data_IF_397317924091
#
_entry.id   IF_397317924091
#
_cell.length_a   1.000
_cell.length_b   1.000
_cell.length_c   1.000
_cell.angle_alpha   90.00
_cell.angle_beta   90.00
_cell.angle_gamma   90.00
#
_symmetry.space_group_name_H-M   'P 1'
#
loop_
_entity.id
_entity.type
_entity.pdbx_description
1 polymer ?
#
# COMPACT_ATOMS: atom_id res chain seq x y z
N UNK A 1 -28.13 78.90 -0.39
CA UNK A 1 -29.30 78.54 -1.52
C UNK A 1 -29.52 77.09 -1.65
N UNK A 2 -29.43 76.25 -0.81
CA UNK A 2 -30.45 75.30 -0.65
C UNK A 2 -31.35 74.74 -1.36
N UNK A 3 -31.59 73.28 -1.25
CA UNK A 3 -32.17 72.39 -2.12
C UNK A 3 -32.18 71.72 -3.67
N UNK A 4 -31.61 70.90 -3.35
CA UNK A 4 -32.37 69.24 -3.36
C UNK A 4 -33.31 69.84 -4.41
N UNK A 5 -33.05 68.93 -5.70
CA UNK A 5 -34.22 68.51 -6.51
C UNK A 5 -34.07 66.66 -6.56
N UNK A 6 -34.81 66.13 -5.47
CA UNK A 6 -34.83 64.43 -6.10
C UNK A 6 -35.60 64.32 -7.17
N UNK A 7 -35.49 63.78 -8.26
CA UNK A 7 -36.04 63.31 -9.34
C UNK A 7 -36.09 61.60 -9.47
N UNK A 8 -36.88 60.67 -8.81
CA UNK A 8 -37.32 59.13 -8.16
C UNK A 8 -37.48 58.98 -9.60
N UNK A 9 -37.04 58.03 -10.32
CA UNK A 9 -36.88 57.38 -11.24
C UNK A 9 -36.76 55.72 -11.28
N UNK A 10 -37.79 55.22 -10.28
CA UNK A 10 -38.33 53.66 -10.10
C UNK A 10 -38.15 52.95 -11.64
N UNK A 11 -37.10 52.13 -12.13
CA UNK A 11 -37.45 51.21 -13.09
C UNK A 11 -36.85 50.03 -12.34
N UNK A 12 -37.25 49.42 -12.11
CA UNK A 12 -37.39 47.83 -11.32
C UNK A 12 -35.79 46.95 -12.66
N UNK A 13 -34.92 46.53 -12.06
CA UNK A 13 -34.70 45.13 -11.52
C UNK A 13 -34.61 44.26 -10.12
N UNK A 14 -35.12 43.56 -9.68
CA UNK A 14 -35.04 42.42 -8.75
C UNK A 14 -33.49 42.02 -9.27
N UNK A 15 -32.93 42.15 -8.03
CA UNK A 15 -32.16 41.14 -7.59
C UNK A 15 -31.67 41.76 -5.86
N UNK A 16 -32.44 41.10 -4.99
CA UNK A 16 -32.31 41.27 -3.53
C UNK A 16 -31.34 40.61 -3.21
N UNK A 17 -30.61 41.21 -1.95
CA UNK A 17 -30.15 40.76 -0.62
C UNK A 17 -29.65 38.77 -0.90
N UNK A 18 -28.50 39.01 -0.44
CA UNK A 18 -27.98 39.16 0.55
C UNK A 18 -27.76 37.83 2.05
N UNK A 19 -27.10 36.72 1.68
CA UNK A 19 -26.97 36.24 2.91
C UNK A 19 -25.69 35.83 3.31
N UNK A 20 -26.02 36.60 4.88
CA UNK A 20 -25.01 36.27 6.44
C UNK A 20 -24.77 34.75 6.07
N UNK A 21 -23.13 34.66 7.04
CA UNK A 21 -22.61 33.81 7.41
C UNK A 21 -23.87 32.05 7.57
N UNK A 22 -23.79 31.06 7.09
CA UNK A 22 -24.09 29.84 8.07
C UNK A 22 -22.82 28.93 7.46
N UNK A 23 -22.27 28.15 8.62
CA UNK A 23 -21.64 26.99 8.84
C UNK A 23 -22.55 26.24 7.67
N UNK A 24 -21.89 24.87 7.60
CA UNK A 24 -22.31 23.80 7.69
C UNK A 24 -22.55 23.49 5.79
N UNK A 25 -21.88 22.72 4.63
CA UNK A 25 -21.89 21.19 5.30
C UNK A 25 -20.82 20.79 4.31
N UNK A 26 -20.02 19.49 4.74
CA UNK A 26 -20.14 18.30 4.64
C UNK A 26 -20.40 17.81 3.67
N UNK A 27 -19.65 16.60 3.05
CA UNK A 27 -19.79 15.66 2.38
C UNK A 27 -19.46 15.98 1.13
N UNK A 28 -18.19 15.73 0.52
CA UNK A 28 -18.31 14.56 -0.52
C UNK A 28 -17.89 13.06 0.01
N UNK A 29 -18.05 12.53 0.55
CA UNK A 29 -18.00 10.80 0.33
C UNK A 29 -18.01 10.09 -0.88
N UNK A 30 -16.84 9.17 -0.51
CA UNK A 30 -16.58 7.99 -1.59
C UNK A 30 -16.39 8.83 -3.10
N UNK A 31 -15.18 9.01 -3.38
CA UNK A 31 -14.15 8.57 -4.11
C UNK A 31 -12.95 7.91 -3.03
N UNK A 32 -12.79 6.28 -3.00
CA UNK A 32 -11.90 6.10 -1.85
C UNK A 32 -10.28 6.13 -2.80
N UNK A 33 -9.79 7.47 -2.27
CA UNK A 33 -8.15 7.66 -2.59
C UNK A 33 -8.24 6.44 -2.95
N UNK A 34 -7.55 5.88 -4.29
CA UNK A 34 -6.88 4.84 -4.85
C UNK A 34 -5.44 5.37 -4.25
N UNK A 35 -4.76 4.80 -3.06
CA UNK A 35 -4.12 4.61 -2.72
C UNK A 35 -2.54 3.71 -2.81
N UNK A 36 -1.81 3.87 -3.26
CA UNK A 36 -0.85 3.33 -4.36
C UNK A 36 0.00 2.62 -3.28
N UNK A 37 0.44 1.72 -3.48
CA UNK A 37 1.84 1.17 -2.44
C UNK A 37 3.19 1.97 -2.77
N UNK A 38 4.23 2.57 -2.09
CA UNK A 38 4.87 3.30 -2.21
C UNK A 38 5.77 2.48 -1.30
N UNK A 39 6.26 1.23 -1.82
CA UNK A 39 7.81 1.01 -1.18
C UNK A 39 8.67 2.03 -1.69
N UNK A 40 10.25 1.85 -0.48
CA UNK A 40 10.96 2.31 -0.70
C UNK A 40 11.24 3.95 0.56
N UNK A 41 10.45 3.79 1.46
CA UNK A 41 9.90 4.97 2.22
C UNK A 41 10.49 4.62 4.02
N UNK A 42 10.76 3.03 3.91
CA UNK A 42 11.14 2.48 4.94
C UNK A 42 12.11 0.98 5.37
N UNK A 43 11.93 0.09 5.28
CA UNK A 43 12.94 -0.68 5.55
C UNK A 43 11.94 -1.78 4.26
N UNK A 44 10.95 -1.92 3.93
CA UNK A 44 10.35 -2.28 2.43
C UNK A 44 10.86 -1.62 1.06
N UNK A 45 11.26 -2.43 0.04
CA UNK A 45 11.72 -2.32 -0.51
C UNK A 45 11.18 -2.52 -2.33
N UNK A 46 11.12 -1.99 -2.84
CA UNK A 46 10.70 -2.36 -4.35
C UNK A 46 11.32 -3.31 -5.07
N UNK A 47 11.64 -4.97 -5.48
CA UNK A 47 12.75 -5.25 -6.40
C UNK A 47 12.00 -6.07 -7.44
N UNK A 48 12.43 -5.92 -8.89
CA UNK A 48 12.20 -6.84 -9.83
C UNK A 48 12.00 -8.17 -8.89
N UNK A 49 10.86 -8.81 -9.84
CA UNK A 49 10.74 -10.27 -9.50
C UNK A 49 12.05 -11.21 -9.83
N UNK A 50 12.69 -10.86 -11.65
CA UNK A 50 14.22 -11.75 -11.66
C UNK A 50 14.94 -10.97 -10.61
N UNK A 51 15.29 -10.28 -9.97
CA UNK A 51 16.83 -9.89 -8.89
C UNK A 51 16.21 -10.52 -7.94
N UNK A 52 14.58 -10.96 -7.47
CA UNK A 52 14.86 -11.93 -6.49
C UNK A 52 15.01 -13.40 -7.15
N UNK A 53 15.20 -13.60 -8.11
CA UNK A 53 15.07 -15.36 -8.73
C UNK A 53 16.66 -15.00 -8.96
N UNK A 54 17.06 -14.05 -9.42
CA UNK A 54 19.18 -14.36 -9.31
C UNK A 54 19.47 -14.24 -7.65
N UNK A 55 18.78 -13.37 -6.41
CA UNK A 55 19.22 -13.68 -5.14
C UNK A 55 18.70 -15.11 -4.57
N UNK A 56 17.64 -15.64 -5.33
CA UNK A 56 17.60 -17.13 -5.02
C UNK A 56 18.89 -18.59 -5.64
N UNK A 57 19.01 -18.01 -6.21
CA UNK A 57 19.66 -18.73 -7.38
C UNK A 57 21.43 -18.49 -6.96
N UNK A 58 21.94 -17.42 -6.39
CA UNK A 58 23.31 -16.82 -5.46
C UNK A 58 22.96 -17.31 -4.14
N UNK A 59 22.08 -18.18 -3.67
CA UNK A 59 21.33 -18.98 -2.40
C UNK A 59 21.82 -17.85 -0.98
N UNK A 60 20.68 -16.52 -1.24
CA UNK A 60 20.89 -15.58 -0.45
C UNK A 60 19.89 -16.23 0.61
N UNK A 61 20.03 -15.15 1.44
CA UNK A 61 18.84 -15.72 2.41
C UNK A 61 18.46 -13.97 3.21
N UNK A 62 17.19 -14.38 2.62
CA UNK A 62 16.03 -12.85 2.68
C UNK A 62 14.49 -13.30 2.82
N UNK A 63 14.17 -12.32 3.41
CA UNK A 63 12.26 -12.11 3.29
C UNK A 63 11.93 -11.43 2.16
N UNK A 64 11.00 -11.59 1.21
CA UNK A 64 10.44 -11.17 -0.01
C UNK A 64 8.75 -11.26 0.56
N UNK A 65 7.80 -9.90 -0.18
CA UNK A 65 6.11 -10.19 -0.62
C UNK A 65 5.96 -10.03 -1.23
N UNK A 66 5.09 -10.79 -1.82
CA UNK A 66 4.42 -10.50 -3.03
C UNK A 66 3.20 -9.19 -2.91
N UNK A 67 3.02 -8.30 -3.36
CA UNK A 67 2.10 -7.48 -3.57
C UNK A 67 1.63 -6.84 -5.13
N UNK A 68 0.27 -5.86 -4.79
CA UNK A 68 -0.18 -5.73 -6.15
C UNK A 68 -0.52 -3.82 -5.68
N UNK A 69 -0.27 -2.80 -6.78
CA UNK A 69 -0.08 -1.80 -6.93
C UNK A 69 -1.53 -0.84 -6.24
N UNK A 70 -2.69 -1.32 -6.43
CA UNK A 70 -3.99 -1.11 -6.16
C UNK A 70 -4.30 -1.97 -5.04
N UNK A 71 -3.55 -2.83 -3.70
CA UNK A 71 -3.96 -3.58 -2.69
C UNK A 71 -3.75 -2.74 -1.41
N UNK A 72 -5.41 -3.04 -1.24
CA UNK A 72 -5.28 -2.10 0.49
C UNK A 72 -5.08 -2.81 1.57
N UNK A 73 -4.79 -4.21 1.60
CA UNK A 73 -4.46 -5.00 2.68
C UNK A 73 -2.91 -5.15 2.79
N UNK A 74 -1.87 -4.62 0.96
CA UNK A 74 -1.08 -5.05 0.90
C UNK A 74 -0.32 -3.71 2.01
N UNK A 75 -1.02 -2.55 1.53
CA UNK A 75 -0.86 -0.87 2.24
C UNK A 75 -0.77 -1.07 3.70
N UNK A 76 -2.42 -1.63 3.67
CA UNK A 76 -2.25 -1.67 5.60
C UNK A 76 -1.06 -2.77 6.21
N UNK A 77 -0.99 -3.37 5.76
CA UNK A 77 0.34 -4.40 6.32
C UNK A 77 1.63 -3.42 6.21
N UNK A 78 1.85 -2.68 4.96
CA UNK A 78 3.06 -1.88 4.83
C UNK A 78 3.15 -0.95 5.92
N UNK A 79 1.67 -0.55 6.25
CA UNK A 79 1.43 1.09 7.41
C UNK A 79 2.12 0.52 8.39
N UNK A 80 1.31 -0.79 9.05
CA UNK A 80 1.28 -1.26 10.24
C UNK A 80 3.15 -1.65 10.14
N UNK A 81 4.03 -2.04 9.43
CA UNK A 81 4.86 -3.35 9.63
C UNK A 81 6.24 -2.44 9.07
N UNK A 82 6.40 -1.30 8.60
CA UNK A 82 7.77 -0.76 7.72
C UNK A 82 8.32 -0.18 9.16
N UNK A 83 7.73 0.61 10.16
CA UNK A 83 8.72 1.13 11.33
C UNK A 83 8.94 -0.07 12.04
N UNK A 84 8.65 -0.76 12.39
CA UNK A 84 8.77 -2.13 13.42
C UNK A 84 10.03 -2.98 12.64
N UNK A 85 9.87 -3.26 10.89
CA UNK A 85 10.82 -3.57 10.37
C UNK A 85 11.96 -3.29 10.22
N UNK A 86 12.27 -1.59 9.88
CA UNK A 86 12.51 -0.83 10.33
C UNK A 86 13.56 -0.89 11.65
N UNK A 87 13.23 -0.97 12.63
CA UNK A 87 13.67 -0.55 14.00
C UNK A 87 14.48 -2.29 14.03
N UNK A 88 14.19 -3.20 13.36
CA UNK A 88 15.04 -4.29 13.58
C UNK A 88 15.92 -4.90 12.59
N UNK A 89 16.39 -3.91 11.65
CA UNK A 89 17.03 -3.76 10.72
C UNK A 89 16.98 -4.94 9.71
N UNK A 90 15.78 -5.32 9.80
CA UNK A 90 15.43 -6.32 8.60
C UNK A 90 15.02 -5.54 6.86
N UNK A 91 15.90 -5.97 6.33
CA UNK A 91 15.28 -5.31 4.61
C UNK A 91 13.65 -6.24 4.13
N UNK A 92 12.80 -6.07 3.95
CA UNK A 92 11.94 -6.63 3.36
C UNK A 92 11.54 -6.34 1.60
N UNK A 93 11.84 -6.99 0.95
CA UNK A 93 11.68 -7.10 -0.56
C UNK A 93 10.41 -7.23 -0.93
N UNK A 94 9.94 -5.90 -1.76
CA UNK A 94 8.54 -6.17 -2.29
C UNK A 94 8.50 -6.99 -4.29
N UNK A 95 7.91 -7.36 -4.44
CA UNK A 95 7.64 -7.99 -5.64
C UNK A 95 6.35 -7.09 -5.82
N UNK A 96 5.75 -6.06 -6.54
CA UNK A 96 4.71 -6.07 -7.04
C UNK A 96 4.26 -6.65 -8.77
N UNK A 97 3.63 -7.43 -8.24
CA UNK A 97 2.98 -8.32 -9.37
C UNK A 97 2.46 -7.81 -10.81
N UNK A 98 1.85 -6.85 -10.74
CA UNK A 98 1.14 -5.64 -11.59
C UNK A 98 2.02 -4.89 -11.93
N UNK A 99 3.22 -4.40 -11.69
CA UNK A 99 4.21 -3.69 -12.20
C UNK A 99 5.45 -4.17 -12.47
N UNK A 100 5.10 -5.17 -12.85
CA UNK A 100 6.53 -6.19 -13.49
C UNK A 100 6.57 -5.79 -15.37
N UNK A 101 7.86 -6.16 -15.57
CA UNK A 101 7.69 -6.52 -17.15
C UNK A 101 7.10 -7.37 -17.64
N UNK A 102 7.02 -9.16 -17.47
CA UNK A 102 6.55 -9.54 -18.05
C UNK A 102 5.15 -9.85 -17.80
N UNK A 103 4.35 -10.60 -18.70
CA UNK A 103 2.97 -10.69 -18.24
C UNK A 103 2.06 -11.20 -16.90
N UNK A 104 0.69 -11.11 -16.57
CA UNK A 104 0.70 -11.60 -15.03
C UNK A 104 0.41 -12.86 -15.12
N UNK A 105 -0.05 -13.88 -16.20
CA UNK A 105 -0.14 -15.01 -16.32
C UNK A 105 1.74 -15.82 -16.18
N UNK A 106 2.56 -15.09 -16.61
CA UNK A 106 4.00 -15.41 -16.32
C UNK A 106 4.16 -15.37 -15.23
N UNK A 107 3.77 -13.78 -14.80
CA UNK A 107 4.13 -13.81 -13.06
C UNK A 107 3.49 -14.60 -12.32
N UNK A 108 1.83 -15.35 -11.95
CA UNK A 108 1.98 -15.95 -11.78
C UNK A 108 2.21 -17.85 -11.88
N UNK A 109 2.78 -17.66 -13.17
CA UNK A 109 3.66 -19.26 -13.49
C UNK A 109 4.79 -19.25 -12.28
N UNK A 110 5.53 -18.11 -12.43
CA UNK A 110 7.04 -18.02 -12.00
C UNK A 110 6.61 -17.75 -10.28
N UNK A 111 5.43 -17.75 -10.31
CA UNK A 111 5.36 -17.28 -8.61
C UNK A 111 5.06 -18.55 -8.10
N UNK A 112 3.81 -19.22 -8.65
CA UNK A 112 3.49 -20.86 -8.05
C UNK A 112 4.93 -21.73 -8.25
N UNK A 113 5.87 -21.19 -9.59
CA UNK A 113 7.22 -22.47 -9.43
C UNK A 113 7.96 -22.16 -8.55
N UNK A 114 8.47 -20.63 -7.94
CA UNK A 114 9.18 -20.46 -7.20
C UNK A 114 9.33 -20.62 -5.47
N UNK A 115 7.58 -19.95 -5.45
CA UNK A 115 7.25 -19.60 -3.83
C UNK A 115 6.31 -20.56 -3.33
N UNK A 116 5.81 -21.73 -4.26
CA UNK A 116 4.81 -22.75 -3.65
C UNK A 116 3.47 -21.93 -4.01
N UNK A 117 2.49 -22.53 -3.47
CA UNK A 117 0.95 -22.38 -3.47
C UNK A 117 1.14 -20.51 -3.15
N UNK A 118 0.55 -19.84 -4.38
CA UNK A 118 0.17 -18.31 -3.77
C UNK A 118 -1.42 -18.24 -3.79
N UNK A 119 -1.78 -17.67 -3.27
CA UNK A 119 -3.65 -17.51 -3.15
C UNK A 119 -3.80 -16.17 -3.51
N UNK A 120 -3.76 -15.36 -2.61
CA UNK A 120 -3.47 -13.46 -2.88
C UNK A 120 -2.33 -13.15 -1.99
N UNK A 121 -2.81 -11.02 -2.26
CA UNK A 121 -1.62 -10.31 -1.74
C UNK A 121 -2.47 -9.28 -0.11
N UNK A 122 -1.16 -9.49 0.49
CA UNK A 122 0.03 -9.11 0.47
C UNK A 122 0.47 -11.22 0.54
N UNK A 123 1.14 -11.69 0.29
CA UNK A 123 1.90 -12.79 0.57
C UNK A 123 3.64 -12.38 1.35
N UNK A 124 3.61 -12.83 1.78
CA UNK A 124 5.22 -12.93 2.70
C UNK A 124 5.90 -14.23 2.58
N UNK A 125 7.47 -14.38 1.88
CA UNK A 125 8.18 -15.47 1.91
C UNK A 125 9.50 -15.77 2.60
N UNK A 126 9.88 -16.45 3.44
CA UNK A 126 11.47 -16.77 4.21
C UNK A 126 11.77 -17.31 3.22
N UNK A 127 12.85 -16.95 2.35
CA UNK A 127 13.75 -17.64 1.63
C UNK A 127 15.32 -17.82 2.71
N UNK A 128 15.52 -19.06 3.01
CA UNK A 128 16.68 -19.50 3.46
C UNK A 128 17.61 -20.40 2.13
N UNK A 129 19.10 -19.38 1.50
CA UNK A 129 19.81 -20.34 1.14
C UNK A 129 19.27 -20.77 -0.08
N UNK A 130 18.33 -19.84 -0.79
CA UNK A 130 18.00 -19.91 -2.42
C UNK A 130 16.94 -20.85 -2.04
N UNK A 131 16.05 -20.97 -1.05
CA UNK A 131 14.39 -21.86 -1.19
C UNK A 131 13.78 -21.40 -0.04
N UNK A 132 12.86 -21.30 -0.53
CA UNK A 132 11.17 -20.87 0.59
C UNK A 132 11.41 -21.99 1.52
N UNK A 133 11.22 -21.33 2.72
CA UNK A 133 11.67 -22.27 3.50
C UNK A 133 9.99 -22.06 4.82
N UNK A 134 9.29 -20.82 4.81
CA UNK A 134 8.65 -20.72 5.31
C UNK A 134 7.60 -19.62 4.65
N UNK A 135 5.88 -19.92 5.01
CA UNK A 135 5.38 -18.32 4.53
C UNK A 135 4.33 -18.09 5.23
N UNK A 136 4.18 -16.68 5.57
CA UNK A 136 2.81 -15.98 5.67
C UNK A 136 1.93 -15.10 4.71
N UNK A 137 1.27 -15.68 4.20
CA UNK A 137 -0.35 -15.77 3.37
C UNK A 137 -1.71 -16.28 3.59
N UNK A 138 -2.37 -15.12 3.06
CA UNK A 138 -3.68 -14.65 3.76
C UNK A 138 -4.93 -16.08 3.39
N UNK A 139 -4.27 -17.16 3.15
CA UNK A 139 -5.50 -18.32 2.92
C UNK A 139 -4.68 -19.17 4.44
N UNK A 140 -3.89 -18.56 5.43
CA UNK A 140 -3.08 -20.21 6.15
C UNK A 140 -3.29 -18.73 7.08
N UNK A 141 -3.39 -17.60 7.54
CA UNK A 141 -3.72 -16.51 8.53
C UNK A 141 -3.17 -15.31 7.79
N UNK A 142 -3.99 -14.24 9.06
CA UNK A 142 -3.85 -12.83 8.88
C UNK A 142 -2.49 -12.35 8.65
N UNK A 143 -2.23 -11.75 7.28
CA UNK A 143 -1.58 -10.73 7.36
C UNK A 143 -1.43 -9.39 7.52
N UNK A 144 -0.60 -9.37 9.35
CA UNK A 144 -0.68 -8.50 9.91
C UNK A 144 0.57 -8.23 10.80
N UNK A 145 0.54 -6.81 11.42
CA UNK A 145 2.38 -6.98 11.91
C UNK A 145 2.31 -7.68 13.31
N UNK A 146 1.56 -8.44 13.80
CA UNK A 146 1.39 -9.77 15.10
C UNK A 146 1.70 -10.99 14.55
N UNK A 147 1.40 -11.29 13.68
CA UNK A 147 1.57 -12.72 12.99
C UNK A 147 2.85 -12.18 12.03
N UNK A 148 3.04 -11.51 11.57
CA UNK A 148 4.43 -10.99 10.81
C UNK A 148 5.68 -11.06 12.23
N UNK A 149 5.76 -10.34 13.20
CA UNK A 149 6.55 -10.82 14.40
C UNK A 149 6.47 -12.50 14.52
N UNK A 150 5.77 -13.20 14.86
CA UNK A 150 5.40 -14.71 14.99
C UNK A 150 5.66 -15.05 13.77
N UNK A 151 5.82 -15.20 12.43
CA UNK A 151 6.91 -15.66 11.36
C UNK A 151 7.79 -15.64 11.57
N UNK A 152 8.56 -14.06 11.61
CA UNK A 152 9.80 -13.82 11.71
C UNK A 152 10.64 -14.53 13.26
N UNK A 153 9.65 -14.33 14.66
CA UNK A 153 10.52 -15.16 15.35
C UNK A 153 10.38 -16.21 15.39
N UNK A 154 9.46 -17.30 14.91
CA UNK A 154 9.28 -18.49 14.66
C UNK A 154 10.14 -18.84 13.28
N UNK A 155 11.00 -18.12 12.81
CA UNK A 155 12.17 -18.46 11.58
C UNK A 155 13.45 -18.08 12.17
N UNK A 156 13.51 -17.78 13.34
CA UNK A 156 14.68 -17.58 13.80
C UNK A 156 15.97 -16.20 13.05
N UNK A 157 14.31 -15.22 12.53
CA UNK A 157 15.26 -14.07 11.85
C UNK A 157 15.04 -12.78 12.93
N UNK A 158 14.38 -12.85 14.08
CA UNK A 158 14.34 -12.18 14.98
C UNK A 158 14.57 -12.60 16.29
N UNK A 159 15.33 -12.43 17.49
CA UNK A 159 15.00 -12.95 19.04
C UNK A 159 13.80 -12.98 19.37
N UNK A 160 13.41 -13.50 20.67
CA UNK A 160 12.29 -12.94 21.49
C UNK A 160 12.35 -11.90 22.57
#
# INVERSE_FOLDING_TARGET
>A
MFMKKITIIIMALFLICGCTSTNTNKEKKDKAAIVELNPNKGAVKKIPMQDVLDKMESKETFVVMLSQTYCNACLSFFMETDDYTKEIGLTLWDIILDDESTSEEENLKITNEKFGHFSATPSIYYVEKGKVKDSLCSDKEKVNLENYKKFLIKNGIVEK
#
